data_IF_931865102113
#
_entry.id   IF_931865102113
#
_cell.length_a   1.000
_cell.length_b   1.000
_cell.length_c   1.000
_cell.angle_alpha   90.00
_cell.angle_beta   90.00
_cell.angle_gamma   90.00
#
_symmetry.space_group_name_H-M   'P 1'
#
loop_
_entity.id
_entity.type
_entity.pdbx_description
1 polymer ?
#
# COMPACT_ATOMS: atom_id res chain seq x y z
N UNK A 1 0.03 67.74 17.34
CA UNK A 1 -0.91 67.09 16.75
C UNK A 1 -1.26 65.91 17.73
N UNK A 2 -1.44 65.52 19.02
CA UNK A 2 -1.08 64.35 19.61
C UNK A 2 -2.72 63.51 19.37
N UNK A 3 -2.57 62.23 18.88
CA UNK A 3 -3.92 61.62 18.55
C UNK A 3 -3.97 60.09 19.66
N UNK A 4 -4.12 60.07 20.93
CA UNK A 4 -4.59 59.01 21.72
C UNK A 4 -5.67 58.22 20.92
N UNK A 5 -4.77 57.09 20.87
CA UNK A 5 -5.55 55.71 20.49
C UNK A 5 -5.61 54.70 21.85
N UNK A 6 -7.05 54.90 22.88
CA UNK A 6 -7.35 54.40 23.21
C UNK A 6 -7.59 52.79 23.34
N UNK A 7 -7.02 51.56 23.17
CA UNK A 7 -7.41 50.08 23.06
C UNK A 7 -8.41 49.47 24.52
N UNK A 8 -9.21 49.10 23.75
CA UNK A 8 -10.01 48.24 24.96
C UNK A 8 -10.00 47.27 24.96
N UNK A 9 -9.61 46.47 25.89
CA UNK A 9 -9.18 45.05 26.00
C UNK A 9 -10.31 44.08 26.46
N UNK A 10 -11.14 43.34 25.50
CA UNK A 10 -12.12 42.74 25.88
C UNK A 10 -11.57 41.44 26.23
N UNK A 11 -11.82 41.54 27.58
CA UNK A 11 -11.38 39.81 28.76
C UNK A 11 -12.37 39.05 27.97
N UNK A 12 -12.23 37.99 27.41
CA UNK A 12 -13.30 36.94 26.60
C UNK A 12 -12.95 35.63 28.32
N UNK A 13 -13.86 35.74 28.80
CA UNK A 13 -13.79 34.28 30.05
C UNK A 13 -14.54 33.11 29.24
N UNK A 14 -13.30 32.24 28.69
CA UNK A 14 -13.44 30.54 28.50
C UNK A 14 -14.05 30.06 29.42
N UNK A 15 -15.21 29.85 30.10
CA UNK A 15 -15.59 28.66 30.87
C UNK A 15 -15.17 27.22 30.31
N UNK A 16 -14.04 26.47 30.89
CA UNK A 16 -14.23 24.97 31.12
C UNK A 16 -14.68 24.47 31.76
N UNK A 17 -16.02 23.94 31.54
CA UNK A 17 -17.25 22.98 32.24
C UNK A 17 -17.58 22.13 31.02
N UNK A 18 -17.05 20.86 31.69
CA UNK A 18 -17.56 19.30 31.07
C UNK A 18 -17.40 18.54 29.89
N UNK A 19 -15.52 18.09 29.98
CA UNK A 19 -15.38 16.90 29.52
C UNK A 19 -16.12 15.86 30.14
N UNK A 20 -17.65 15.39 29.03
CA UNK A 20 -18.20 14.19 29.49
C UNK A 20 -17.96 13.59 28.47
N UNK A 21 -17.30 12.65 28.99
CA UNK A 21 -17.65 11.15 27.41
C UNK A 21 -18.45 10.98 26.75
N UNK A 22 -18.38 11.35 25.50
CA UNK A 22 -19.33 11.24 23.98
C UNK A 22 -18.89 9.60 23.92
N UNK A 23 -19.59 8.67 24.13
CA UNK A 23 -19.15 7.78 23.20
C UNK A 23 -20.30 7.90 22.05
N UNK A 24 -19.18 8.01 21.21
CA UNK A 24 -19.44 7.78 20.04
C UNK A 24 -20.47 6.99 19.09
N UNK A 25 -21.19 6.70 19.12
CA UNK A 25 -22.09 5.87 18.44
C UNK A 25 -21.67 6.29 16.86
N UNK A 26 -21.56 5.37 16.02
CA UNK A 26 -21.66 5.62 14.75
C UNK A 26 -23.34 5.05 14.00
N UNK A 27 -23.82 6.19 14.20
CA UNK A 27 -24.96 6.52 13.28
C UNK A 27 -24.88 5.95 11.70
N UNK A 28 -25.22 4.85 11.52
CA UNK A 28 -25.19 4.41 10.31
C UNK A 28 -26.13 4.87 8.72
N UNK A 29 -25.42 6.23 8.50
CA UNK A 29 -26.18 7.02 7.89
C UNK A 29 -25.84 6.28 6.23
N UNK A 30 -27.13 5.75 6.04
CA UNK A 30 -27.24 4.48 4.73
C UNK A 30 -28.64 4.33 4.17
N UNK A 31 -29.63 3.93 3.46
CA UNK A 31 -31.10 3.98 3.19
C UNK A 31 -31.33 2.76 3.68
N UNK A 32 -32.50 2.70 4.43
CA UNK A 32 -33.12 1.50 5.37
C UNK A 32 -33.34 0.20 5.02
N UNK A 33 -32.00 -0.59 4.93
CA UNK A 33 -32.35 -1.88 4.20
C UNK A 33 -31.09 -2.57 4.60
N UNK A 34 -29.92 -2.50 5.00
CA UNK A 34 -28.97 -3.44 5.65
C UNK A 34 -28.38 -3.74 6.67
N UNK A 35 -28.46 -2.70 7.94
CA UNK A 35 -27.87 -2.99 9.07
C UNK A 35 -28.83 -4.64 9.68
N UNK A 36 -28.08 -5.91 9.25
CA UNK A 36 -27.93 -6.69 9.73
C UNK A 36 -27.36 -7.09 11.02
N UNK A 37 -28.56 -7.54 11.48
CA UNK A 37 -28.75 -8.36 13.06
C UNK A 37 -27.90 -8.55 13.35
N UNK A 38 -26.77 -8.41 14.81
CA UNK A 38 -25.80 -8.87 15.26
C UNK A 38 -25.96 -10.74 15.22
N UNK A 39 -25.20 -11.11 14.64
CA UNK A 39 -25.57 -12.76 14.84
C UNK A 39 -25.08 -12.89 16.49
N UNK A 40 -26.17 -13.92 16.88
CA UNK A 40 -25.80 -14.64 18.15
C UNK A 40 -25.07 -15.36 18.34
N UNK A 41 -24.05 -14.83 19.41
CA UNK A 41 -22.96 -15.83 19.44
C UNK A 41 -23.29 -17.26 20.75
N UNK A 42 -23.20 -18.09 19.65
CA UNK A 42 -23.65 -19.38 20.25
C UNK A 42 -22.83 -20.13 21.18
N UNK A 43 -23.16 -20.04 22.49
CA UNK A 43 -22.34 -20.21 23.98
C UNK A 43 -22.26 -21.71 23.31
N UNK A 44 -20.97 -22.74 23.66
CA UNK A 44 -21.08 -24.28 23.64
C UNK A 44 -20.56 -24.52 25.19
N UNK A 45 -21.98 -25.08 25.81
CA UNK A 45 -21.70 -25.44 26.92
C UNK A 45 -20.91 -26.34 26.88
N UNK A 46 -19.67 -26.53 27.75
CA UNK A 46 -18.59 -28.01 27.59
C UNK A 46 -19.58 -29.28 28.24
N UNK A 47 -19.96 -30.05 27.45
CA UNK A 47 -20.27 -31.54 27.89
C UNK A 47 -19.53 -32.19 27.82
N UNK A 48 -19.15 -32.86 29.48
CA UNK A 48 -18.15 -33.98 29.84
C UNK A 48 -17.59 -34.88 29.37
N UNK A 49 -16.13 -35.76 30.07
CA UNK A 49 -15.57 -36.75 29.87
C UNK A 49 -15.84 -37.97 29.93
N UNK A 50 -15.98 -38.71 28.73
CA UNK A 50 -16.00 -39.74 28.30
C UNK A 50 -15.02 -40.10 27.61
N UNK A 51 -14.29 -40.91 27.98
CA UNK A 51 -12.66 -41.40 27.09
C UNK A 51 -13.42 -42.04 25.99
N UNK A 52 -12.57 -41.99 24.65
CA UNK A 52 -12.81 -42.80 23.55
C UNK A 52 -11.59 -42.65 23.01
N UNK A 53 -10.34 -43.30 23.22
CA UNK A 53 -9.52 -43.39 22.68
C UNK A 53 -9.23 -43.89 21.32
N UNK A 54 -9.70 -43.24 20.25
CA UNK A 54 -9.38 -43.64 18.79
C UNK A 54 -8.24 -43.27 18.27
N UNK A 55 -7.34 -44.68 18.41
CA UNK A 55 -6.33 -44.75 17.61
C UNK A 55 -6.39 -43.51 16.22
N UNK A 56 -6.51 -42.84 15.95
CA UNK A 56 -6.47 -42.07 14.52
C UNK A 56 -5.08 -42.59 13.90
N UNK A 57 -4.83 -43.55 13.35
CA UNK A 57 -3.47 -43.87 12.43
C UNK A 57 -3.49 -42.98 11.06
N UNK A 58 -2.26 -41.60 11.91
CA UNK A 58 -2.02 -40.78 10.94
C UNK A 58 -1.39 -41.49 9.53
N UNK A 59 -2.25 -41.54 8.92
CA UNK A 59 -1.65 -41.65 7.51
C UNK A 59 -0.56 -40.73 7.11
N UNK A 60 0.87 -40.86 7.07
CA UNK A 60 1.75 -40.29 6.52
C UNK A 60 1.58 -39.86 5.31
N UNK A 61 0.87 -38.69 4.63
CA UNK A 61 0.28 -38.57 3.46
C UNK A 61 2.02 -38.10 3.41
N UNK A 62 2.01 -38.21 1.77
CA UNK A 62 3.83 -38.08 1.18
C UNK A 62 4.20 -36.67 1.60
N UNK A 63 5.36 -36.04 1.61
CA UNK A 63 5.71 -35.04 1.65
C UNK A 63 5.95 -34.93 0.16
N UNK A 64 4.93 -34.30 -0.57
CA UNK A 64 5.14 -33.30 -1.66
C UNK A 64 5.84 -32.45 -1.39
N UNK A 65 7.54 -32.96 -2.04
CA UNK A 65 8.90 -32.50 -1.91
C UNK A 65 8.54 -31.24 -2.96
N UNK A 66 8.05 -29.85 -2.92
CA UNK A 66 8.52 -28.86 -3.29
C UNK A 66 9.67 -28.77 -3.89
N UNK A 67 9.89 -29.05 -5.22
CA UNK A 67 11.01 -29.01 -5.72
C UNK A 67 11.73 -27.42 -5.68
N UNK A 68 12.47 -27.53 -5.12
CA UNK A 68 13.22 -26.07 -4.54
C UNK A 68 13.36 -25.41 -5.97
N UNK A 69 12.49 -25.27 -6.72
CA UNK A 69 12.68 -24.30 -8.10
C UNK A 69 13.98 -22.95 -7.91
N UNK A 70 15.14 -24.01 -8.42
CA UNK A 70 16.22 -23.48 -8.39
C UNK A 70 16.24 -21.35 -7.86
N UNK A 71 16.80 -21.13 -7.12
CA UNK A 71 16.98 -19.64 -7.33
C UNK A 71 17.48 -19.44 -8.88
N UNK A 72 16.35 -18.68 -9.88
CA UNK A 72 16.85 -18.43 -11.05
C UNK A 72 17.92 -16.97 -11.06
N UNK A 73 19.07 -17.23 -11.19
CA UNK A 73 19.82 -16.41 -10.86
C UNK A 73 19.49 -15.75 -12.33
N UNK A 74 18.88 -14.36 -11.66
CA UNK A 74 18.30 -13.64 -12.62
C UNK A 74 19.91 -12.37 -12.77
N UNK A 75 20.58 -13.14 -13.73
CA UNK A 75 21.28 -12.05 -14.16
C UNK A 75 20.84 -10.73 -15.12
N UNK A 76 20.52 -10.08 -14.18
CA UNK A 76 19.88 -8.61 -14.51
C UNK A 76 21.21 -8.20 -16.05
N UNK A 77 20.75 -8.69 -16.89
CA UNK A 77 21.68 -8.19 -18.25
C UNK A 77 21.07 -6.76 -18.23
N UNK A 78 21.78 -5.73 -18.12
CA UNK A 78 21.82 -4.16 -18.01
C UNK A 78 21.48 -4.23 -19.59
N UNK A 79 20.26 -3.80 -19.62
CA UNK A 79 19.71 -3.39 -21.21
C UNK A 79 18.54 -3.91 -21.48
N UNK A 80 17.81 -4.80 -20.84
CA UNK A 80 16.60 -5.30 -20.73
C UNK A 80 15.31 -4.38 -20.75
N UNK A 81 14.82 -3.70 -22.09
CA UNK A 81 13.66 -3.01 -21.99
C UNK A 81 12.17 -3.38 -22.14
N UNK A 82 11.28 -3.11 -21.13
CA UNK A 82 10.08 -3.64 -20.84
C UNK A 82 8.93 -2.13 -21.43
N UNK A 83 8.02 -2.33 -21.98
CA UNK A 83 7.12 -1.41 -22.51
C UNK A 83 5.85 -2.08 -21.98
N UNK A 84 4.70 -1.04 -21.23
CA UNK A 84 3.61 -1.32 -20.99
C UNK A 84 2.88 -0.20 -20.22
N UNK A 85 2.24 0.09 -19.32
CA UNK A 85 1.40 0.92 -18.49
C UNK A 85 1.41 1.10 -17.35
N UNK A 86 2.10 2.37 -16.90
CA UNK A 86 2.63 2.65 -15.43
C UNK A 86 1.46 3.64 -14.79
N UNK A 87 0.90 3.17 -13.55
CA UNK A 87 0.62 3.80 -12.88
C UNK A 87 1.48 4.90 -11.51
N UNK A 88 0.67 4.86 -10.39
CA UNK A 88 1.20 5.63 -9.39
C UNK A 88 0.49 6.05 -7.66
N UNK A 89 1.69 5.72 -6.62
CA UNK A 89 0.51 5.56 -5.87
C UNK A 89 1.03 6.76 -4.64
N UNK A 90 0.47 6.62 -3.68
CA UNK A 90 1.05 7.94 -2.60
C UNK A 90 0.63 7.84 -0.94
N UNK A 91 -0.71 6.47 -0.52
CA UNK A 91 -1.11 6.25 0.32
C UNK A 91 0.22 5.74 1.20
N UNK A 92 -0.13 6.33 2.64
CA UNK A 92 1.42 5.40 3.53
C UNK A 92 0.66 3.67 3.40
N UNK A 93 1.90 2.93 3.05
CA UNK A 93 1.91 1.32 3.51
C UNK A 93 3.36 1.31 3.84
N UNK A 94 2.87 -0.15 4.22
CA UNK A 94 4.51 -0.82 4.11
C UNK A 94 4.88 -1.58 2.72
N UNK A 95 6.28 -1.47 2.32
CA UNK A 95 7.09 -1.36 1.27
C UNK A 95 7.02 -3.46 1.25
N UNK A 96 7.36 -4.49 0.16
CA UNK A 96 7.77 -5.56 0.39
C UNK A 96 9.33 -5.34 0.57
N UNK A 97 10.12 -5.16 -0.18
CA UNK A 97 11.38 -4.75 0.36
C UNK A 97 12.01 -4.08 2.02
N UNK A 98 10.40 -3.76 2.91
CA UNK A 98 10.91 -3.87 4.17
C UNK A 98 10.20 -2.07 4.40
N UNK A 99 9.80 -2.03 5.72
CA UNK A 99 9.59 -0.26 5.85
C UNK A 99 8.27 0.32 5.19
N UNK A 100 8.58 1.61 5.63
CA UNK A 100 7.24 2.38 5.07
C UNK A 100 7.33 3.66 3.44
N UNK A 101 6.24 3.17 3.12
CA UNK A 101 6.50 3.68 1.56
C UNK A 101 7.03 5.41 1.93
N UNK A 102 7.41 5.50 1.43
CA UNK A 102 8.10 7.39 0.81
C UNK A 102 7.17 7.83 -0.49
N UNK A 103 6.37 8.78 -0.39
CA UNK A 103 5.74 9.31 -2.01
C UNK A 103 6.48 10.03 -2.17
N UNK A 104 7.60 11.11 -1.61
CA UNK A 104 8.45 11.66 -2.35
C UNK A 104 9.84 10.92 -2.21
N UNK A 105 10.06 10.01 -2.31
CA UNK A 105 11.56 8.97 -2.54
C UNK A 105 11.01 8.20 -3.91
N UNK A 106 12.35 8.71 -4.99
CA UNK A 106 12.36 8.06 -6.44
C UNK A 106 12.03 6.33 -6.51
N UNK A 107 11.46 5.92 -5.77
CA UNK A 107 11.01 4.30 -6.00
C UNK A 107 9.75 4.24 -6.90
N UNK A 108 9.70 2.66 -6.92
CA UNK A 108 8.72 1.98 -7.89
C UNK A 108 8.62 0.56 -7.48
N UNK A 109 7.33 0.15 -7.65
CA UNK A 109 6.85 -1.30 -7.29
C UNK A 109 7.14 -2.33 -8.97
N UNK A 110 7.69 -3.38 -9.18
CA UNK A 110 8.00 -4.27 -10.13
C UNK A 110 7.61 -5.54 -9.70
N UNK A 111 6.82 -6.46 -11.08
CA UNK A 111 6.31 -7.73 -10.55
C UNK A 111 7.89 -8.49 -9.91
N UNK A 112 8.67 -8.74 -10.50
CA UNK A 112 9.66 -9.82 -10.89
C UNK A 112 11.07 -9.03 -10.55
N UNK A 113 11.42 -7.52 -10.80
CA UNK A 113 12.73 -7.05 -10.79
C UNK A 113 12.84 -7.46 -9.48
N UNK A 114 14.40 -8.09 -9.42
CA UNK A 114 14.85 -7.83 -7.94
C UNK A 114 15.18 -5.98 -7.29
N UNK A 115 14.79 -6.50 -6.28
CA UNK A 115 14.65 -4.84 -5.20
C UNK A 115 16.17 -4.11 -5.50
N UNK A 116 16.15 -2.89 -5.02
CA UNK A 116 17.60 -2.42 -4.96
C UNK A 116 18.01 -2.39 -6.71
N UNK A 117 17.08 -2.90 -7.52
CA UNK A 117 17.59 -2.56 -8.92
C UNK A 117 16.79 -0.62 -9.87
N UNK A 118 17.78 -0.63 -10.09
CA UNK A 118 17.67 1.19 -10.71
C UNK A 118 17.29 0.93 -12.44
N UNK A 119 15.86 1.53 -12.50
CA UNK A 119 15.46 1.57 -13.72
C UNK A 119 15.33 2.84 -14.24
N UNK A 120 15.43 3.01 -15.69
CA UNK A 120 14.73 4.57 -16.08
C UNK A 120 13.57 4.33 -16.71
N UNK A 121 12.13 5.02 -16.38
CA UNK A 121 10.95 5.19 -16.80
C UNK A 121 10.64 6.60 -17.77
N UNK A 122 10.86 6.06 -19.09
CA UNK A 122 10.03 7.14 -19.82
C UNK A 122 9.06 6.50 -20.37
N UNK A 123 8.15 7.92 -19.70
CA UNK A 123 6.59 8.27 -20.39
C UNK A 123 6.71 8.62 -22.05
N UNK A 124 6.00 7.49 -22.96
CA UNK A 124 5.97 7.98 -24.18
C UNK A 124 4.97 8.72 -24.49
N UNK A 125 4.21 9.22 -23.92
CA UNK A 125 3.36 10.79 -24.30
C UNK A 125 4.26 12.22 -24.61
N UNK A 126 5.27 11.86 -23.44
CA UNK A 126 5.79 13.43 -23.39
C UNK A 126 7.41 13.21 -23.32
N UNK A 127 8.18 12.21 -23.48
CA UNK A 127 9.28 11.72 -23.28
C UNK A 127 10.52 11.88 -22.13
N UNK A 128 9.32 12.80 -21.03
CA UNK A 128 9.77 12.97 -19.87
C UNK A 128 10.37 11.37 -19.31
N UNK A 129 11.74 11.57 -18.52
CA UNK A 129 11.97 10.49 -17.69
C UNK A 129 12.75 10.35 -16.38
N UNK A 130 12.44 9.33 -15.49
CA UNK A 130 12.95 9.45 -14.23
C UNK A 130 13.94 8.16 -14.10
N UNK A 131 14.61 8.14 -13.12
CA UNK A 131 15.35 6.77 -12.81
C UNK A 131 14.92 6.90 -11.25
N UNK A 132 14.43 5.16 -11.44
CA UNK A 132 13.85 4.82 -9.85
C UNK A 132 14.21 3.61 -9.44
N UNK A 133 14.12 3.37 -7.93
CA UNK A 133 14.80 2.52 -7.30
C UNK A 133 13.58 1.91 -7.42
N UNK A 134 13.86 0.08 -7.44
CA UNK A 134 12.80 -0.57 -7.11
C UNK A 134 12.68 -1.44 -5.67
N UNK A 135 11.89 -0.58 -5.35
CA UNK A 135 11.49 -1.43 -3.50
C UNK A 135 10.57 -2.35 -2.82
N UNK A 136 9.80 -2.05 -3.84
CA UNK A 136 8.05 -2.73 -4.18
C UNK A 136 7.49 -4.04 -4.76
N UNK A 137 6.47 -4.76 -4.63
CA UNK A 137 5.94 -5.46 -5.42
C UNK A 137 4.34 -4.83 -6.00
N UNK A 138 4.61 -5.27 -7.15
CA UNK A 138 3.04 -5.10 -7.96
C UNK A 138 3.50 -4.26 -9.34
N UNK A 139 2.55 -4.10 -10.41
CA UNK A 139 1.10 -4.13 -10.18
C UNK A 139 0.82 -5.50 -10.62
N UNK A 140 -0.43 -5.97 -10.05
CA UNK A 140 -1.14 -6.97 -10.20
C UNK A 140 -2.34 -6.84 -10.82
N UNK A 141 -2.38 -5.72 -11.58
CA UNK A 141 -3.55 -5.29 -12.65
C UNK A 141 -2.72 -5.71 -14.09
N UNK A 142 -3.45 -6.01 -14.68
CA UNK A 142 -3.50 -6.50 -16.25
C UNK A 142 -3.20 -5.53 -17.06
N UNK A 143 -2.02 -5.43 -17.94
CA UNK A 143 -1.45 -4.02 -18.72
C UNK A 143 -0.45 -3.13 -18.12
N UNK A 144 -0.35 -3.60 -16.57
CA UNK A 144 0.57 -2.09 -15.89
C UNK A 144 1.74 -3.15 -15.83
N UNK A 145 2.81 -2.56 -15.92
CA UNK A 145 4.26 -2.62 -15.62
C UNK A 145 5.00 -2.75 -14.16
N UNK A 146 4.96 -1.22 -13.82
CA UNK A 146 5.07 -0.58 -12.79
C UNK A 146 4.57 0.50 -12.43
N UNK A 147 4.58 0.52 -10.80
CA UNK A 147 3.85 1.55 -10.49
C UNK A 147 4.82 2.46 -9.31
N UNK A 148 4.46 3.71 -10.03
CA UNK A 148 6.12 5.03 -9.31
C UNK A 148 5.13 5.36 -8.20
N UNK A 149 6.22 6.06 -7.61
CA UNK A 149 5.90 6.93 -6.00
C UNK A 149 5.07 8.23 -6.75
N UNK A 150 4.62 9.03 -5.81
CA UNK A 150 3.98 10.52 -6.32
C UNK A 150 5.10 11.32 -7.06
N UNK A 151 6.42 11.12 -6.16
CA UNK A 151 7.44 12.28 -7.04
C UNK A 151 7.95 11.72 -8.55
N UNK A 152 7.91 10.13 -8.49
CA UNK A 152 8.55 9.81 -10.07
C UNK A 152 7.36 10.09 -10.69
N UNK A 153 6.03 9.96 -10.50
CA UNK A 153 5.12 10.15 -11.53
C UNK A 153 4.86 11.45 -11.72
N UNK A 154 5.11 12.91 -10.93
CA UNK A 154 5.40 13.79 -11.13
C UNK A 154 6.23 14.39 -12.27
N UNK A 155 7.58 13.95 -11.90
CA UNK A 155 8.73 14.17 -13.12
C UNK A 155 8.42 13.49 -14.00
N UNK A 156 8.02 12.40 -14.39
CA UNK A 156 7.47 11.83 -15.84
C UNK A 156 6.20 12.51 -16.56
N UNK A 157 5.62 13.69 -15.86
CA UNK A 157 4.62 14.27 -15.76
C UNK A 157 3.24 13.20 -16.16
N UNK A 158 3.34 12.69 -15.30
CA UNK A 158 1.78 11.46 -15.45
C UNK A 158 0.73 12.02 -14.75
N UNK A 159 0.91 13.04 -13.52
CA UNK A 159 -0.12 12.78 -12.64
C UNK A 159 -1.49 12.80 -12.74
N UNK A 160 -1.90 13.86 -13.68
CA UNK A 160 -3.10 14.12 -14.06
C UNK A 160 -3.91 13.80 -15.01
N UNK A 161 -3.21 12.73 -15.66
CA UNK A 161 -3.77 10.96 -16.33
C UNK A 161 -4.21 9.85 -15.45
N UNK A 162 -3.03 10.06 -14.02
CA UNK A 162 -3.25 9.17 -13.11
C UNK A 162 -2.44 7.76 -14.05
N UNK A 163 -2.19 7.18 -15.27
CA UNK A 163 -1.49 6.31 -16.15
C UNK A 163 -0.80 6.35 -17.09
N UNK A 164 0.30 6.14 -17.79
CA UNK A 164 0.85 6.61 -18.96
C UNK A 164 1.72 5.34 -19.53
N UNK A 165 1.00 5.16 -21.01
CA UNK A 165 2.19 4.62 -21.30
C UNK A 165 3.58 4.68 -21.47
N UNK A 166 4.67 3.73 -20.79
CA UNK A 166 6.10 3.78 -20.57
C UNK A 166 6.82 2.68 -21.01
N UNK A 167 8.31 2.74 -21.30
CA UNK A 167 9.23 2.20 -21.41
C UNK A 167 10.17 2.26 -20.34
N UNK A 168 10.68 0.96 -19.97
CA UNK A 168 11.09 1.12 -18.90
C UNK A 168 12.57 0.17 -19.40
N UNK A 169 13.82 0.59 -18.89
CA UNK A 169 15.08 0.55 -19.14
C UNK A 169 15.47 0.05 -17.86
N UNK A 170 16.03 -1.48 -17.49
CA UNK A 170 17.32 -1.60 -16.56
C UNK A 170 18.50 -1.21 -16.54
N UNK A 171 18.80 -0.38 -15.35
CA UNK A 171 19.97 0.39 -15.60
C UNK A 171 21.28 -0.80 -15.28
N UNK A 172 20.57 -1.39 -13.54
CA UNK A 172 21.57 -2.23 -13.18
C UNK A 172 21.11 -2.63 -11.54
N UNK A 173 21.92 -3.02 -10.52
CA UNK A 173 22.03 -2.93 -9.26
C UNK A 173 22.38 -1.30 -8.66
N UNK A 174 21.48 -1.12 -7.75
CA UNK A 174 22.48 -0.12 -7.24
C UNK A 174 23.20 -0.32 -5.43
#
# INVERSE_FOLDING_TARGET
>A
MRILFAAAMALVAVNFADARTASAAWECMGPAASCGKPAKVKTYKKAGKTGYTKKVAYQKSGKKTYAKKAKSSYSVASGGAYSGMASYYWQPQRVASGGWFNPNAMTAAHKTLPFGTKVRVTNRNNGRSVVVTINDRGPYIKGRIIDLSKAAAQQVGMTGSGVAPVSVTVLGRG
#
